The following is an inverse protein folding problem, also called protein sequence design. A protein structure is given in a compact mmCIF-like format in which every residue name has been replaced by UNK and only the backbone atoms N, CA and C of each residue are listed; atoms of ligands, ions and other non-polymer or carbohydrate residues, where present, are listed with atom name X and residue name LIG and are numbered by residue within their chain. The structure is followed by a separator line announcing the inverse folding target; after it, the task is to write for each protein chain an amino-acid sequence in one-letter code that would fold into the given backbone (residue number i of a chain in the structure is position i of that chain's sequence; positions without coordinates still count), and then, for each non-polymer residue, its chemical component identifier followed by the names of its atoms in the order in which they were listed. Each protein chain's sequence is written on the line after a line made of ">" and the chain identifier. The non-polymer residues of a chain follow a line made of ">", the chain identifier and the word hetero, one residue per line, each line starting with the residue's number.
data_IF_811865590403
#
_entry.id   IF_811865590403
#
_cell.length_a   1.000
_cell.length_b   1.000
_cell.length_c   1.000
_cell.angle_alpha   90.00
_cell.angle_beta   90.00
_cell.angle_gamma   90.00
#
_symmetry.space_group_name_H-M   'P 1'
#
loop_
_entity.id
_entity.type
_entity.pdbx_description
1 polymer ?
#
# COMPACT_ATOMS: atom_id res chain seq x y z
N UNK A 1 10.56 -13.05 14.97
CA UNK A 1 9.05 -12.60 13.62
C UNK A 1 10.54 -11.51 13.24
N UNK A 2 10.67 -10.65 13.48
CA UNK A 2 11.58 -9.61 13.24
C UNK A 2 13.03 -10.26 12.35
N UNK A 3 13.74 -11.14 13.60
CA UNK A 3 14.53 -11.74 12.96
C UNK A 3 14.71 -12.34 11.72
N UNK A 4 13.63 -13.36 11.50
CA UNK A 4 13.10 -13.87 10.16
C UNK A 4 12.77 -13.34 9.08
N UNK A 5 11.93 -12.16 9.23
CA UNK A 5 12.20 -11.42 8.11
C UNK A 5 13.25 -10.84 7.96
N UNK A 6 13.67 -10.33 8.63
CA UNK A 6 15.51 -9.55 8.14
C UNK A 6 16.52 -10.87 7.43
N UNK A 7 16.09 -12.23 7.96
CA UNK A 7 17.00 -13.14 6.87
C UNK A 7 16.10 -13.43 6.24
N UNK A 8 15.28 -13.21 5.61
CA UNK A 8 14.17 -13.47 4.38
C UNK A 8 14.85 -12.42 3.30
N UNK A 9 14.72 -10.97 3.46
CA UNK A 9 14.87 -9.69 3.05
C UNK A 9 16.62 -9.71 2.33
N UNK A 10 17.80 -10.48 3.64
CA UNK A 10 19.08 -11.00 3.43
C UNK A 10 19.27 -11.95 2.48
N UNK A 11 18.11 -13.27 2.40
CA UNK A 11 18.47 -14.21 1.49
C UNK A 11 17.70 -13.67 0.21
N UNK A 12 16.80 -13.09 0.18
CA UNK A 12 16.02 -12.87 -1.18
C UNK A 12 15.79 -11.19 -1.30
N UNK A 13 15.65 -10.65 -2.39
CA UNK A 13 15.72 -9.60 -3.30
C UNK A 13 13.86 -8.98 -2.80
N UNK A 14 13.57 -8.87 -1.71
CA UNK A 14 12.15 -8.45 -0.89
C UNK A 14 12.31 -7.31 -0.75
N UNK A 15 11.71 -6.58 -1.51
CA UNK A 15 11.80 -4.75 -1.60
C UNK A 15 10.29 -3.90 -0.90
N UNK A 16 9.12 -4.84 -0.39
CA UNK A 16 8.29 -4.37 0.32
C UNK A 16 7.74 -5.48 1.19
N UNK A 17 7.41 -5.51 2.08
CA UNK A 17 6.75 -6.28 3.69
C UNK A 17 5.18 -5.43 3.51
N UNK A 18 4.01 -6.09 3.21
CA UNK A 18 2.76 -5.50 3.56
C UNK A 18 2.56 -6.16 5.28
N UNK A 19 2.09 -5.50 6.03
CA UNK A 19 1.75 -6.11 7.44
C UNK A 19 2.99 -6.80 7.86
N UNK A 20 3.87 -6.82 8.64
CA UNK A 20 4.38 -7.67 8.95
C UNK A 20 4.69 -8.26 10.72
N UNK A 21 3.38 -7.76 11.20
CA UNK A 21 2.84 -7.95 12.31
C UNK A 21 1.42 -7.57 12.55
N UNK A 22 0.70 -7.87 13.86
CA UNK A 22 -0.61 -8.05 14.12
C UNK A 22 -1.13 -6.43 14.22
N UNK A 23 -2.28 -5.87 13.15
CA UNK A 23 -2.72 -4.75 13.36
C UNK A 23 -2.59 -3.66 14.49
N UNK A 24 -2.91 -4.16 16.35
CA UNK A 24 -2.47 -3.79 17.14
C UNK A 24 -0.87 -3.21 18.19
N UNK A 25 -0.18 -4.46 16.58
CA UNK A 25 1.45 -4.50 17.09
C UNK A 25 2.15 -3.10 16.60
N UNK A 26 1.36 -2.27 16.92
CA UNK A 26 2.45 -0.91 16.77
C UNK A 26 4.30 -0.70 16.70
N UNK A 27 4.41 -1.41 18.12
CA UNK A 27 5.70 -1.48 18.22
C UNK A 27 6.98 -1.80 17.77
N UNK A 28 6.70 -3.32 17.02
CA UNK A 28 7.27 -4.56 16.63
C UNK A 28 7.29 -3.76 15.35
N UNK A 29 6.49 -3.26 14.26
CA UNK A 29 6.17 -2.43 13.56
C UNK A 29 7.14 -1.61 13.32
N UNK A 30 7.14 -0.59 14.34
CA UNK A 30 7.94 0.33 14.30
C UNK A 30 9.06 0.04 14.14
N UNK A 31 9.69 -1.08 15.26
CA UNK A 31 10.91 -1.71 15.04
C UNK A 31 11.79 -2.02 13.92
N UNK A 32 10.64 -2.91 13.40
CA UNK A 32 10.56 -3.28 12.01
C UNK A 32 11.45 -2.14 10.70
N UNK A 33 10.40 -1.16 10.57
CA UNK A 33 10.79 -0.56 9.96
C UNK A 33 11.92 0.20 10.23
N UNK A 34 12.02 0.84 11.41
CA UNK A 34 13.36 1.37 11.89
C UNK A 34 14.77 0.93 11.13
N UNK A 35 14.49 -0.43 10.92
CA UNK A 35 15.75 -1.64 10.28
C UNK A 35 16.16 -0.82 8.75
N UNK A 36 15.06 -0.43 8.45
CA UNK A 36 15.26 0.32 6.84
C UNK A 36 15.67 -0.38 6.11
N UNK A 37 15.27 -1.51 6.28
CA UNK A 37 15.64 -2.77 4.98
C UNK A 37 15.06 -3.26 3.79
N UNK A 38 13.51 -2.82 4.04
CA UNK A 38 12.92 -2.67 3.09
C UNK A 38 11.04 -1.56 2.78
N UNK A 39 10.93 -1.37 2.30
CA UNK A 39 9.65 -1.08 2.46
C UNK A 39 8.71 -1.32 3.11
N UNK A 40 7.65 -0.86 3.88
CA UNK A 40 6.90 -1.67 5.37
C UNK A 40 5.68 -0.78 4.80
N UNK A 41 4.62 -1.99 4.42
CA UNK A 41 3.10 -0.93 4.10
C UNK A 41 2.09 -1.74 5.20
N UNK A 42 1.18 -0.76 5.46
CA UNK A 42 0.33 -0.39 6.41
C UNK A 42 -0.69 -0.83 5.89
N UNK A 43 -1.80 -1.70 6.69
CA UNK A 43 -3.06 -1.94 5.61
C UNK A 43 -4.33 -1.76 6.73
N UNK A 44 -4.70 -2.76 7.64
CA UNK A 44 -5.07 -3.46 8.47
C UNK A 44 -4.20 -2.90 9.82
N UNK A 45 -3.24 -2.72 9.50
CA UNK A 45 -2.77 -1.65 10.99
C UNK A 45 -3.55 -0.34 11.18
N UNK A 46 -3.64 0.53 9.76
CA UNK A 46 -3.84 1.69 9.06
C UNK A 46 -5.94 1.77 9.02
N UNK A 47 -6.09 0.41 9.07
CA UNK A 47 -7.96 0.49 8.60
C UNK A 47 -8.72 1.83 7.84
N UNK A 48 -7.10 1.92 6.65
CA UNK A 48 -7.80 3.19 6.10
C UNK A 48 -8.21 4.26 6.61
N UNK A 49 -7.93 4.55 7.99
CA UNK A 49 -8.39 5.47 8.98
C UNK A 49 -7.36 6.87 9.12
N UNK A 50 -7.90 8.00 9.03
CA UNK A 50 -7.22 9.14 8.85
C UNK A 50 -6.57 9.46 10.23
N UNK A 51 -7.20 9.07 11.24
CA UNK A 51 -6.46 9.31 12.75
C UNK A 51 -5.58 8.47 13.36
N UNK A 52 -5.36 7.10 12.37
CA UNK A 52 -4.65 6.08 12.65
C UNK A 52 -3.27 6.30 11.81
N UNK A 53 -3.58 6.59 10.17
CA UNK A 53 -2.30 7.36 9.77
C UNK A 53 -1.55 8.27 10.07
N UNK A 54 -2.09 9.74 10.43
CA UNK A 54 -1.05 10.49 11.22
C UNK A 54 -0.62 10.17 12.70
N UNK A 55 -1.27 9.25 13.37
CA UNK A 55 -0.38 8.57 14.29
C UNK A 55 0.84 7.82 13.42
N UNK A 56 0.73 6.77 12.98
CA UNK A 56 1.66 6.22 12.11
C UNK A 56 2.58 7.15 11.56
N UNK A 57 2.26 8.19 10.94
CA UNK A 57 3.44 9.09 10.11
C UNK A 57 3.66 9.85 11.65
N UNK A 58 3.69 10.08 12.46
CA UNK A 58 4.23 11.04 14.11
C UNK A 58 5.28 9.80 14.41
N UNK A 59 4.48 8.51 14.46
CA UNK A 59 5.53 7.49 15.31
C UNK A 59 6.34 7.12 14.08
N UNK A 60 6.51 6.84 13.23
CA UNK A 60 7.29 6.10 11.76
C UNK A 60 6.85 5.21 12.27
N UNK A 61 6.04 4.55 12.22
CA UNK A 61 5.54 2.93 12.36
C UNK A 61 5.73 2.09 11.31
N UNK A 62 5.03 3.19 10.18
CA UNK A 62 5.46 2.36 8.87
C UNK A 62 5.63 3.01 7.60
N UNK A 63 6.02 2.88 6.26
CA UNK A 63 6.74 3.50 5.74
C UNK A 63 5.88 3.99 4.27
N UNK A 64 4.56 2.86 4.07
CA UNK A 64 3.87 3.07 2.94
C UNK A 64 2.46 2.98 3.34
N UNK A 65 1.39 2.96 2.31
CA UNK A 65 0.21 3.12 2.76
C UNK A 65 -0.49 1.94 1.55
N UNK A 66 -1.01 1.20 1.88
CA UNK A 66 -1.93 0.06 1.31
C UNK A 66 -3.21 1.16 0.74
N UNK A 67 -3.81 1.52 -0.24
CA UNK A 67 -4.84 2.61 -0.51
C UNK A 67 -5.78 1.18 -0.91
N UNK A 68 -6.62 1.26 -0.58
CA UNK A 68 -8.23 0.66 -0.68
C UNK A 68 -9.07 1.81 -1.31
N UNK A 69 -9.81 2.09 -2.11
CA UNK A 69 -10.54 3.51 -2.50
C UNK A 69 -11.69 3.41 -1.77
N UNK A 70 -12.38 1.85 -1.55
CA UNK A 70 -13.72 2.09 -1.15
C UNK A 70 -13.74 1.17 0.69
N UNK A 71 -12.47 1.38 1.26
CA UNK A 71 -12.27 1.12 2.19
C UNK A 71 -12.47 2.91 3.08
N UNK A 72 -11.77 3.57 2.20
CA UNK A 72 -11.89 5.02 2.43
C UNK A 72 -12.82 6.03 2.53
N UNK A 73 -14.23 5.73 1.46
CA UNK A 73 -15.44 5.93 0.97
C UNK A 73 -15.49 6.89 -0.13
N UNK A 74 -14.79 7.63 -0.36
CA UNK A 74 -14.94 8.90 -1.45
C UNK A 74 -13.61 8.77 -2.21
N UNK A 75 -13.61 9.43 -3.40
CA UNK A 75 -12.71 10.15 -3.88
C UNK A 75 -11.88 11.29 -3.96
N UNK A 76 -12.57 11.92 -3.09
CA UNK A 76 -12.28 13.17 -2.26
C UNK A 76 -11.14 12.99 -1.08
N UNK A 77 -11.51 11.75 -0.45
CA UNK A 77 -11.01 11.37 0.66
C UNK A 77 -9.67 10.40 0.91
N UNK A 78 -9.78 9.78 -0.67
CA UNK A 78 -9.12 9.22 -0.95
C UNK A 78 -7.76 9.71 -1.61
N UNK A 79 -8.19 10.63 -2.60
CA UNK A 79 -7.00 11.91 -3.08
C UNK A 79 -6.16 12.28 -1.74
N UNK A 80 -6.72 13.11 -0.80
CA UNK A 80 -6.08 13.53 0.56
C UNK A 80 -5.83 12.47 1.17
N UNK A 81 -6.01 11.51 0.94
CA UNK A 81 -4.98 10.18 1.89
C UNK A 81 -3.92 10.16 1.01
N UNK A 82 -3.77 10.16 -0.22
CA UNK A 82 -2.59 9.89 -0.77
C UNK A 82 -1.61 10.79 -0.81
N UNK A 83 -2.09 12.11 -0.47
CA UNK A 83 -1.69 13.92 -0.67
C UNK A 83 -0.87 13.09 0.70
N UNK A 84 -1.73 13.19 2.04
CA UNK A 84 -0.69 12.95 3.50
C UNK A 84 0.24 12.62 2.95
N UNK A 85 0.07 10.80 2.75
CA UNK A 85 1.40 9.94 2.71
C UNK A 85 2.54 10.41 1.87
N UNK A 86 2.08 10.95 0.74
CA UNK A 86 2.68 11.65 -0.25
C UNK A 86 4.12 13.10 0.38
N UNK A 87 3.40 13.43 1.17
CA UNK A 87 4.03 15.04 1.82
C UNK A 87 4.19 14.34 3.16
N UNK A 88 3.78 12.95 3.53
CA UNK A 88 5.05 12.90 4.92
C UNK A 88 6.15 11.53 4.08
N UNK A 89 5.98 11.73 2.85
CA UNK A 89 7.43 10.57 2.04
C UNK A 89 7.33 8.99 1.81
N UNK A 90 6.00 8.90 2.30
CA UNK A 90 5.42 7.69 1.95
C UNK A 90 5.26 7.24 0.98
N UNK A 91 5.44 5.50 0.73
CA UNK A 91 4.97 5.33 -0.53
C UNK A 91 3.63 5.04 -0.61
N UNK A 92 2.75 5.13 -1.83
CA UNK A 92 1.50 4.62 -2.23
C UNK A 92 1.39 3.20 -2.90
N UNK A 93 0.74 2.01 -1.87
CA UNK A 93 0.55 0.96 -3.14
C UNK A 93 -1.11 1.11 -3.43
N UNK A 94 -1.68 1.33 -4.45
CA UNK A 94 -2.85 1.54 -4.82
C UNK A 94 -3.19 0.27 -5.17
N UNK A 95 -4.21 -0.39 -4.44
CA UNK A 95 -4.33 -1.65 -4.23
C UNK A 95 -6.05 -2.31 -4.64
N UNK A 96 -6.44 -3.17 -5.28
CA UNK A 96 -7.53 -3.88 -5.42
C UNK A 96 -8.21 -4.49 -3.89
N UNK A 97 -9.31 -5.10 -4.47
CA UNK A 97 -10.15 -5.66 -3.52
C UNK A 97 -10.17 -7.44 -3.78
N UNK A 98 -10.62 -7.91 -2.23
CA UNK A 98 -11.00 -9.79 -2.96
C UNK A 98 -11.14 -9.95 -3.36
N UNK A 99 -12.49 -9.35 -3.87
CA UNK A 99 -13.80 -9.47 -4.76
C UNK A 99 -13.70 -8.49 -5.95
N UNK A 100 -13.16 -8.39 -6.89
CA UNK A 100 -13.17 -7.31 -7.99
C UNK A 100 -14.25 -7.31 -9.01
N UNK A 101 -14.61 -6.37 -10.07
CA UNK A 101 -15.25 -6.47 -11.16
C UNK A 101 -14.36 -6.28 -12.66
N UNK A 102 -14.88 -6.26 -13.59
CA UNK A 102 -13.95 -5.72 -14.80
C UNK A 102 -13.97 -3.86 -14.43
N UNK A 103 -13.73 -3.37 -13.88
CA UNK A 103 -13.97 -2.21 -13.54
C UNK A 103 -12.24 -1.42 -13.14
N UNK A 104 -11.58 -0.70 -14.32
CA UNK A 104 -10.58 -0.78 -14.00
C UNK A 104 -10.10 0.70 -13.72
N UNK A 105 -10.86 1.39 -12.83
CA UNK A 105 -11.30 2.66 -12.36
C UNK A 105 -10.08 3.02 -11.50
N UNK A 106 -9.50 1.40 -10.94
CA UNK A 106 -7.54 2.10 -9.61
C UNK A 106 -6.35 1.88 -10.70
N UNK A 107 -6.47 1.68 -11.96
CA UNK A 107 -5.61 1.94 -13.04
C UNK A 107 -5.05 3.33 -12.85
N UNK A 108 -6.25 3.69 -13.25
CA UNK A 108 -6.51 5.22 -13.76
C UNK A 108 -6.33 6.56 -12.43
N UNK A 109 -6.17 5.62 -11.37
CA UNK A 109 -6.44 6.50 -10.21
C UNK A 109 -5.00 6.41 -9.63
N UNK A 110 -4.37 5.14 -9.36
CA UNK A 110 -2.95 5.02 -10.00
C UNK A 110 -2.48 5.89 -10.92
N UNK A 111 -2.47 6.07 -11.76
CA UNK A 111 -1.38 6.80 -12.56
C UNK A 111 -2.07 8.42 -12.39
N UNK A 112 -3.13 8.88 -12.32
CA UNK A 112 -3.78 10.48 -12.45
C UNK A 112 -3.13 10.68 -10.72
N UNK A 113 -2.94 10.10 -9.55
CA UNK A 113 -2.36 9.82 -8.38
C UNK A 113 -0.53 9.61 -8.20
N UNK A 114 0.50 9.14 -9.13
CA UNK A 114 1.47 9.01 -9.22
C UNK A 114 2.14 8.29 -8.38
N UNK A 115 1.01 7.12 -7.78
CA UNK A 115 1.41 6.49 -6.77
C UNK A 115 2.71 5.20 -7.11
N UNK A 116 3.00 5.02 -8.04
CA UNK A 116 4.14 4.62 -8.41
C UNK A 116 3.82 3.34 -8.50
N UNK A 117 2.95 2.27 -7.79
CA UNK A 117 3.17 0.79 -7.08
C UNK A 117 1.27 0.43 -7.28
N UNK A 118 0.90 -0.48 -8.07
CA UNK A 118 -0.05 -0.66 -8.12
C UNK A 118 -0.55 -2.60 -7.87
N UNK A 119 -1.12 -2.80 -6.97
CA UNK A 119 -1.44 -4.02 -6.69
C UNK A 119 -2.42 -4.47 -6.97
N UNK A 120 -2.63 -5.03 -8.25
CA UNK A 120 -4.12 -5.43 -8.35
C UNK A 120 -4.38 -6.93 -8.86
N UNK A 121 -3.49 -7.53 -8.16
CA UNK A 121 -3.43 -9.12 -7.98
C UNK A 121 -2.52 -10.45 -9.16
N UNK A 122 -2.57 -11.35 -9.22
CA UNK A 122 -1.71 -11.79 -10.50
C UNK A 122 -2.57 -12.07 -12.09
N UNK A 123 -1.48 -11.93 -12.55
CA UNK A 123 -1.95 -11.75 -13.86
C UNK A 123 -2.58 -13.04 -14.74
N UNK A 124 -4.03 -13.45 -14.02
CA UNK A 124 -4.77 -13.95 -14.21
C UNK A 124 -6.60 -13.36 -13.85
N UNK A 125 -7.28 -14.33 -14.47
CA UNK A 125 -8.68 -13.96 -14.02
C UNK A 125 -9.01 -12.12 -15.08
N UNK A 126 -10.36 -11.87 -15.49
CA UNK A 126 -10.70 -11.15 -16.02
C UNK A 126 -10.57 -9.13 -15.08
N UNK A 127 -11.17 -9.87 -14.19
CA UNK A 127 -10.98 -8.59 -13.35
C UNK A 127 -9.78 -7.89 -12.54
N UNK A 128 -8.69 -8.67 -12.99
CA UNK A 128 -7.16 -8.27 -12.30
C UNK A 128 -6.48 -7.85 -13.55
N UNK A 129 -7.01 -8.65 -14.78
CA UNK A 129 -6.30 -8.16 -16.10
C UNK A 129 -6.95 -7.02 -16.79
N UNK A 130 -7.93 -6.69 -16.56
CA UNK A 130 -8.80 -5.55 -16.56
C UNK A 130 -7.84 -4.14 -16.65
N UNK A 131 -7.43 -4.14 -15.00
CA UNK A 131 -6.85 -3.01 -14.60
C UNK A 131 -4.93 -3.33 -15.03
N UNK A 132 -4.63 -3.87 -15.53
CA UNK A 132 -3.51 -4.26 -16.04
C UNK A 132 -3.19 -3.73 -17.34
N UNK A 133 -4.17 -4.06 -18.18
CA UNK A 133 -4.62 -3.76 -19.52
C UNK A 133 -4.53 -2.21 -19.56
N UNK A 134 -5.40 -1.62 -18.69
CA UNK A 134 -5.38 -0.46 -18.74
C UNK A 134 -4.18 0.61 -18.36
N UNK A 135 -2.99 -0.03 -17.75
CA UNK A 135 -2.13 0.77 -17.43
C UNK A 135 -1.67 0.77 -18.63
N UNK A 136 -1.39 -0.33 -19.51
CA UNK A 136 -0.43 -0.41 -20.38
C UNK A 136 -0.57 0.55 -21.18
N UNK A 137 -2.80 0.70 -21.85
CA UNK A 137 -3.34 2.13 -22.30
C UNK A 137 -3.00 3.34 -21.95
N UNK A 138 -2.99 3.46 -20.60
CA UNK A 138 -2.70 4.72 -20.30
C UNK A 138 -0.85 5.09 -20.38
N UNK A 139 -0.03 4.32 -20.26
CA UNK A 139 1.68 4.30 -20.34
C UNK A 139 1.98 4.49 -21.72
N UNK A 140 1.90 3.82 -22.67
CA UNK A 140 2.25 3.52 -24.19
C UNK A 140 1.92 5.38 -24.68
#
# INVERSE_FOLDING_TARGET
>A
MIEMYTQLCRDYPIVSIEEPFDKDDWEHTKLFTNLRICQVVGDQLLMSNIKRIEKAIDESTCNALLLKVNEIGTITEAIQTVKMATNAHWGVVMSHRCGETDDSFIADLAVGMATGIIKAGAPCRGERVAKYNQVIFLTL
#
